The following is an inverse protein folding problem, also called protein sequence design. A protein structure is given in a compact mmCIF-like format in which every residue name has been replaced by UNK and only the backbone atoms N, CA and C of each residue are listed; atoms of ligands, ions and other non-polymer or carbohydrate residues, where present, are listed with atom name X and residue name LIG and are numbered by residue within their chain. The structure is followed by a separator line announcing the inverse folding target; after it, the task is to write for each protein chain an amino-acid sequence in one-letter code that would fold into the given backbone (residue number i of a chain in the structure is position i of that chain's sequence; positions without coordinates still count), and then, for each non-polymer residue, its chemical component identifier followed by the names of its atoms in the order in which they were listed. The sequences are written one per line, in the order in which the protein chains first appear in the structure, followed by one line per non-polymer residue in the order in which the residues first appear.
data_IF_308534209589
#
_entry.id   IF_308534209589
#
_cell.length_a   1.000
_cell.length_b   1.000
_cell.length_c   1.000
_cell.angle_alpha   90.00
_cell.angle_beta   90.00
_cell.angle_gamma   90.00
#
_symmetry.space_group_name_H-M   'P 1'
#
loop_
_entity.id
_entity.type
_entity.pdbx_description
1 polymer ?
#
# COMPACT_ATOMS: atom_id res chain seq x y z
N UNK A 1 -24.14 19.40 8.96
CA UNK A 1 -22.22 19.84 9.25
C UNK A 1 -22.14 18.19 9.77
N UNK A 2 -21.38 17.40 8.82
CA UNK A 2 -21.22 15.67 9.05
C UNK A 2 -19.48 15.66 7.87
N UNK A 3 -18.50 15.55 9.10
CA UNK A 3 -17.36 15.55 8.58
C UNK A 3 -17.46 13.73 8.60
N UNK A 4 -17.29 13.16 7.00
CA UNK A 4 -16.19 12.16 6.82
C UNK A 4 -15.50 12.18 6.98
N UNK A 5 -14.76 11.04 7.80
CA UNK A 5 -13.40 11.30 8.47
C UNK A 5 -12.22 11.19 6.77
N UNK A 6 -11.41 11.94 6.87
CA UNK A 6 -10.49 11.95 5.97
C UNK A 6 -9.50 10.85 5.59
N UNK A 7 -9.36 9.97 4.73
CA UNK A 7 -9.12 8.48 4.17
C UNK A 7 -7.81 8.57 5.24
N UNK A 8 -7.21 7.46 5.75
CA UNK A 8 -5.91 7.36 6.55
C UNK A 8 -4.91 6.58 5.32
N UNK A 9 -4.61 8.10 4.95
CA UNK A 9 -3.10 8.02 3.75
C UNK A 9 -2.56 6.64 4.66
N UNK A 10 -1.40 5.76 4.44
CA UNK A 10 -0.58 4.96 4.61
C UNK A 10 0.75 5.67 4.07
N UNK A 11 1.37 6.63 4.64
CA UNK A 11 3.12 6.66 4.24
C UNK A 11 3.80 5.46 3.89
N UNK A 12 4.76 5.55 2.46
CA UNK A 12 5.58 4.92 2.71
C UNK A 12 6.46 4.75 3.84
N UNK A 13 6.59 5.83 4.94
CA UNK A 13 7.31 5.66 5.71
C UNK A 13 6.98 4.55 6.74
N UNK A 14 5.54 4.29 7.13
CA UNK A 14 4.71 3.12 7.88
C UNK A 14 5.31 1.66 7.17
N UNK A 15 6.01 1.95 6.16
CA UNK A 15 7.38 0.19 5.59
C UNK A 15 8.65 1.18 6.60
N UNK A 16 8.65 0.58 7.77
CA UNK A 16 10.07 1.08 8.62
C UNK A 16 11.08 -0.04 7.92
N UNK A 17 12.36 0.56 7.96
CA UNK A 17 13.53 0.33 7.49
C UNK A 17 14.47 0.99 6.30
N UNK A 18 15.63 0.67 6.54
CA UNK A 18 16.46 1.49 5.76
C UNK A 18 17.41 0.67 4.60
N UNK A 19 17.32 -0.60 4.79
CA UNK A 19 18.00 -1.26 4.20
C UNK A 19 17.98 -1.51 2.40
N UNK A 20 18.40 -1.26 1.43
CA UNK A 20 18.42 -0.96 0.00
C UNK A 20 17.37 -2.37 -0.39
N UNK A 21 17.07 -3.53 0.56
CA UNK A 21 15.75 -4.14 -0.40
C UNK A 21 14.66 -3.46 0.04
N UNK A 22 14.35 -2.74 1.25
CA UNK A 22 13.26 -1.64 1.79
C UNK A 22 13.23 -0.47 0.94
N UNK A 23 14.24 -0.02 0.56
CA UNK A 23 14.12 1.59 -0.50
C UNK A 23 13.74 1.11 -1.62
N UNK A 24 14.06 0.05 -2.25
CA UNK A 24 14.24 -0.45 -3.73
C UNK A 24 12.32 -1.22 -3.78
N UNK A 25 12.06 -1.65 -2.69
CA UNK A 25 10.36 -2.21 -2.23
C UNK A 25 9.89 -1.19 -2.36
N UNK A 26 10.14 0.31 -1.38
CA UNK A 26 9.18 1.67 -1.27
C UNK A 26 9.10 2.50 -3.46
N UNK A 27 10.45 2.46 -3.55
CA UNK A 27 10.42 2.77 -5.04
C UNK A 27 9.47 2.06 -5.96
N UNK A 28 9.53 0.57 -6.11
CA UNK A 28 8.63 -0.43 -6.68
C UNK A 28 7.23 0.43 -6.77
N UNK A 29 6.93 0.11 -5.18
CA UNK A 29 4.95 0.68 -4.77
C UNK A 29 5.13 2.10 -5.62
N UNK A 30 5.75 2.66 -5.45
CA UNK A 30 5.47 4.41 -6.10
C UNK A 30 5.52 4.08 -7.62
N UNK A 31 5.90 3.36 -8.94
CA UNK A 31 5.94 2.98 -10.29
C UNK A 31 4.92 2.38 -10.35
N UNK A 32 4.43 0.93 -9.68
CA UNK A 32 3.08 0.73 -9.90
C UNK A 32 2.44 0.70 -9.55
N UNK A 33 2.00 1.71 -8.31
CA UNK A 33 0.91 2.58 -8.27
C UNK A 33 0.44 3.59 -9.20
N UNK A 34 1.41 4.07 -9.75
CA UNK A 34 0.73 5.22 -10.88
C UNK A 34 -0.39 4.09 -12.48
N UNK A 35 0.08 2.93 -12.54
CA UNK A 35 -0.21 1.76 -13.12
C UNK A 35 -1.95 1.10 -12.88
N UNK A 36 -2.69 0.64 -13.63
CA UNK A 36 -3.91 0.08 -13.70
C UNK A 36 -3.93 -1.72 -13.43
N UNK A 37 -2.26 -1.63 -13.57
CA UNK A 37 -1.92 -3.24 -13.16
C UNK A 37 -2.51 -4.13 -12.31
N UNK A 38 -3.07 -5.19 -12.48
CA UNK A 38 -3.35 -6.21 -11.14
C UNK A 38 -1.89 -6.80 -10.06
N UNK A 39 -1.56 -6.49 -9.45
CA UNK A 39 -0.48 -6.41 -8.25
C UNK A 39 -0.60 -7.38 -7.41
N UNK A 40 0.66 -8.33 -7.47
CA UNK A 40 0.46 -9.63 -6.35
C UNK A 40 1.61 -9.30 -5.71
N UNK A 41 1.63 -9.60 -4.13
CA UNK A 41 2.25 -9.32 -3.31
C UNK A 41 2.53 -10.36 -2.83
N UNK A 42 4.04 -11.07 -2.52
CA UNK A 42 4.59 -12.60 -1.99
C UNK A 42 5.57 -11.88 -0.90
N UNK A 43 5.07 -13.00 0.08
CA UNK A 43 6.18 -13.02 1.30
C UNK A 43 5.64 -13.67 2.42
N UNK A 44 6.56 -14.38 3.30
CA UNK A 44 6.09 -15.19 4.30
C UNK A 44 5.18 -14.74 5.34
N UNK A 45 4.38 -15.48 6.20
CA UNK A 45 3.30 -14.59 7.00
C UNK A 45 4.50 -13.88 7.74
N UNK A 46 3.57 -12.47 8.27
CA UNK A 46 3.42 -11.68 8.89
C UNK A 46 4.92 -10.91 8.26
N UNK A 47 5.05 -10.63 7.03
CA UNK A 47 6.38 -9.81 6.50
C UNK A 47 5.48 -8.57 6.08
N UNK A 48 4.43 -8.13 6.63
CA UNK A 48 3.88 -6.89 5.89
C UNK A 48 3.34 -6.58 4.84
N UNK A 49 2.68 -7.46 4.05
CA UNK A 49 2.43 -7.81 2.97
C UNK A 49 0.83 -7.05 3.24
N UNK A 50 0.04 -6.44 3.84
CA UNK A 50 -1.13 -5.91 4.22
C UNK A 50 -0.77 -4.28 3.96
N UNK A 51 0.72 -4.09 4.57
CA UNK A 51 1.29 -2.40 4.79
C UNK A 51 1.84 -2.52 3.40
N UNK A 52 1.76 -2.90 2.48
CA UNK A 52 2.26 -3.14 1.28
C UNK A 52 1.18 -2.75 0.43
N UNK A 53 0.06 -4.00 0.33
CA UNK A 53 -0.68 -3.32 -0.43
C UNK A 53 -1.83 -2.35 0.07
N UNK A 54 -1.83 -1.32 1.24
CA UNK A 54 -2.14 -0.28 1.78
C UNK A 54 -1.63 0.72 1.43
N UNK A 55 -0.15 0.61 1.19
CA UNK A 55 0.33 1.59 0.41
C UNK A 55 0.58 1.85 -1.30
N UNK A 56 0.18 0.64 -2.16
CA UNK A 56 -0.02 0.87 -3.20
C UNK A 56 -1.49 1.83 -3.34
N UNK A 57 -2.92 0.91 -2.82
CA UNK A 57 -3.99 1.81 -3.03
C UNK A 57 -3.55 3.35 -2.88
N UNK A 58 -3.17 3.90 -1.67
CA UNK A 58 -2.85 5.23 -1.07
C UNK A 58 -1.98 5.84 -2.24
N UNK A 59 -0.80 5.67 -2.60
CA UNK A 59 -0.16 5.69 -3.44
C UNK A 59 -0.58 5.83 -5.21
N UNK A 60 -1.49 5.35 -5.13
CA UNK A 60 -2.80 5.24 -6.89
C UNK A 60 -3.70 6.44 -6.95
N UNK A 61 -3.63 6.57 -8.32
CA UNK A 61 -4.59 6.90 -8.74
C UNK A 61 -6.21 6.74 -7.81
N UNK A 62 -6.05 5.80 -7.58
CA UNK A 62 -7.48 5.22 -6.97
C UNK A 62 -7.40 5.60 -5.24
N UNK A 63 -6.54 6.37 -4.75
CA UNK A 63 -6.73 6.50 -3.12
C UNK A 63 -7.45 7.11 -2.44
N UNK A 64 -8.13 8.08 -3.36
CA UNK A 64 -9.66 8.68 -3.40
C UNK A 64 -10.80 7.66 -2.94
N UNK A 65 -10.50 6.38 -3.43
CA UNK A 65 -11.64 5.08 -3.46
C UNK A 65 -11.33 4.57 -2.28
N UNK A 66 -12.51 3.63 -2.10
CA UNK A 66 -12.67 3.13 -0.76
C UNK A 66 -11.71 1.78 -1.03
N UNK A 67 -10.79 1.67 -0.32
CA UNK A 67 -9.82 0.24 -0.25
C UNK A 67 -10.55 -0.88 0.81
N UNK A 68 -10.68 -2.28 0.05
CA UNK A 68 -11.99 -3.38 0.74
C UNK A 68 -10.72 -4.19 1.05
N UNK A 69 -10.45 -4.91 2.14
CA UNK A 69 -9.42 -5.91 1.69
C UNK A 69 -10.55 -7.03 2.38
N UNK A 70 -9.97 -8.27 1.80
CA UNK A 70 -10.70 -9.55 1.89
C UNK A 70 -9.51 -10.96 1.96
N UNK A 71 -9.79 -11.23 3.30
CA UNK A 71 -9.03 -12.03 4.12
C UNK A 71 -9.87 -13.57 3.62
N UNK A 72 -9.26 -14.56 2.65
CA UNK A 72 -9.38 -15.39 2.06
C UNK A 72 -9.53 -16.85 3.21
N UNK A 73 -8.68 -16.72 3.98
CA UNK A 73 -8.30 -17.11 5.27
C UNK A 73 -7.30 -18.53 4.77
#
# INVERSE_FOLDING_TARGET
MHTLGAPSSVSLDAIIGRSETILSLKRLIESVAQSDATVLVIGESGTGKELVARALHDHSQRAAKRFVPVNCG
#
